data_IF_239038071175
#
_entry.id   IF_239038071175
#
_cell.length_a   1.000
_cell.length_b   1.000
_cell.length_c   1.000
_cell.angle_alpha   90.00
_cell.angle_beta   90.00
_cell.angle_gamma   90.00
#
_symmetry.space_group_name_H-M   'P 1'
#
loop_
_entity.id
_entity.type
_entity.pdbx_description
1 polymer ?
#
# COMPACT_ATOMS: atom_id res chain seq x y z
N UNK A 1 -64.12 23.80 -9.30
CA UNK A 1 -63.85 23.48 -11.06
C UNK A 1 -62.57 24.14 -11.34
N UNK A 2 -62.19 23.16 -11.90
CA UNK A 2 -60.27 24.05 -12.19
C UNK A 2 -59.95 22.18 -12.41
N UNK A 3 -59.74 21.36 -13.86
CA UNK A 3 -59.44 20.32 -14.06
C UNK A 3 -57.95 20.26 -13.69
N UNK A 4 -57.34 19.02 -13.03
CA UNK A 4 -56.38 18.65 -13.52
C UNK A 4 -56.74 17.38 -14.36
N UNK A 5 -56.00 17.46 -15.31
CA UNK A 5 -55.83 15.91 -16.32
C UNK A 5 -55.00 14.73 -15.96
N UNK A 6 -55.67 13.73 -15.54
CA UNK A 6 -55.12 12.24 -15.93
C UNK A 6 -54.30 11.92 -16.77
N UNK A 7 -53.48 11.13 -16.84
CA UNK A 7 -52.60 10.85 -17.63
C UNK A 7 -51.04 10.42 -17.39
N UNK A 8 -50.06 9.00 -17.37
CA UNK A 8 -50.78 7.30 -16.98
C UNK A 8 -49.90 6.52 -17.78
N UNK A 9 -50.34 5.47 -16.58
CA UNK A 9 -49.46 4.43 -16.41
C UNK A 9 -49.05 3.71 -17.74
N UNK A 10 -47.27 3.23 -17.36
CA UNK A 10 -47.05 2.16 -18.35
C UNK A 10 -45.39 1.86 -17.45
N UNK A 11 -46.07 0.79 -17.37
CA UNK A 11 -45.26 -0.52 -16.88
C UNK A 11 -44.55 -1.02 -18.25
N UNK A 12 -42.91 -1.24 -17.99
CA UNK A 12 -42.36 -1.86 -18.80
C UNK A 12 -41.47 -2.93 -18.37
N UNK A 13 -41.29 -3.74 -17.39
CA UNK A 13 -40.52 -4.49 -17.59
C UNK A 13 -40.44 -5.65 -18.60
N UNK A 14 -39.17 -5.82 -18.61
CA UNK A 14 -38.81 -7.25 -19.54
C UNK A 14 -38.65 -7.48 -21.14
N UNK A 15 -36.97 -7.10 -21.60
CA UNK A 15 -36.32 -7.98 -22.65
C UNK A 15 -34.73 -8.22 -22.09
N UNK A 16 -34.76 -9.77 -21.47
CA UNK A 16 -34.30 -10.68 -23.09
C UNK A 16 -32.93 -10.54 -23.17
N UNK A 17 -32.00 -11.04 -22.83
CA UNK A 17 -31.26 -12.46 -23.36
C UNK A 17 -30.72 -12.12 -24.58
N UNK A 18 -30.00 -12.42 -25.59
CA UNK A 18 -29.00 -12.39 -26.13
C UNK A 18 -27.96 -13.28 -26.73
N UNK A 19 -27.95 -14.48 -27.05
CA UNK A 19 -26.76 -15.48 -26.73
C UNK A 19 -25.87 -15.17 -28.23
N UNK A 20 -24.45 -15.25 -28.23
CA UNK A 20 -23.66 -15.18 -29.38
C UNK A 20 -22.94 -16.39 -28.97
N UNK A 21 -23.22 -17.64 -30.17
CA UNK A 21 -22.32 -18.93 -29.90
C UNK A 21 -20.83 -18.73 -30.89
N UNK A 22 -19.72 -19.55 -30.67
CA UNK A 22 -18.55 -20.46 -30.91
C UNK A 22 -18.31 -19.44 -32.72
N UNK A 23 -16.75 -19.31 -32.68
CA UNK A 23 -15.20 -20.56 -32.84
C UNK A 23 -14.28 -20.10 -32.96
N UNK A 24 -13.64 -20.74 -32.29
CA UNK A 24 -12.07 -20.88 -32.75
C UNK A 24 -10.80 -19.98 -32.69
N UNK A 25 -10.27 -19.97 -31.77
CA UNK A 25 -8.61 -20.82 -31.76
C UNK A 25 -7.60 -19.46 -32.68
N UNK A 26 -6.88 -19.30 -31.63
CA UNK A 26 -5.62 -19.06 -31.56
C UNK A 26 -4.62 -18.34 -30.92
N UNK A 27 -3.54 -19.01 -30.14
CA UNK A 27 -2.65 -18.17 -29.45
C UNK A 27 -2.60 -18.15 -27.96
N UNK A 28 -2.00 -18.82 -27.29
CA UNK A 28 -1.62 -18.34 -25.79
C UNK A 28 -0.16 -17.65 -25.83
N UNK A 29 -0.07 -16.70 -25.31
CA UNK A 29 1.70 -16.76 -25.02
C UNK A 29 2.07 -17.62 -23.99
N UNK A 30 2.35 -18.39 -23.42
CA UNK A 30 2.87 -19.24 -22.51
C UNK A 30 3.20 -18.31 -21.16
N UNK A 31 1.79 -18.49 -20.27
CA UNK A 31 2.43 -17.77 -18.90
C UNK A 31 2.89 -18.83 -18.14
N UNK A 32 3.63 -18.56 -17.85
CA UNK A 32 4.59 -19.31 -17.03
C UNK A 32 4.08 -19.61 -15.59
N UNK A 33 3.46 -20.65 -15.52
CA UNK A 33 2.95 -21.39 -14.23
C UNK A 33 3.68 -21.57 -13.26
N UNK A 34 4.06 -20.16 -12.62
CA UNK A 34 4.18 -20.09 -10.81
C UNK A 34 3.81 -21.66 -10.26
N UNK A 35 4.53 -22.43 -10.38
CA UNK A 35 4.53 -23.80 -9.40
C UNK A 35 4.25 -23.03 -7.72
N UNK A 36 3.51 -23.24 -6.97
CA UNK A 36 3.38 -22.77 -5.62
C UNK A 36 4.78 -23.41 -5.02
N UNK A 37 5.47 -22.23 -4.75
CA UNK A 37 7.04 -22.48 -4.25
C UNK A 37 6.89 -22.91 -2.76
N UNK A 38 7.63 -24.09 -2.83
CA UNK A 38 8.08 -25.12 -1.81
C UNK A 38 8.64 -23.78 -0.48
N UNK A 39 9.51 -22.93 -1.05
CA UNK A 39 10.12 -21.77 -0.88
C UNK A 39 9.08 -21.07 -0.15
N UNK A 40 9.29 -19.89 0.74
CA UNK A 40 8.26 -18.56 1.06
C UNK A 40 8.75 -17.98 -0.13
N UNK A 41 7.73 -17.49 -0.46
CA UNK A 41 8.03 -15.90 -2.23
C UNK A 41 9.08 -14.62 -0.78
N UNK A 42 9.68 -15.03 -0.63
CA UNK A 42 10.66 -13.88 0.17
C UNK A 42 10.58 -12.62 -0.63
N UNK A 43 9.92 -12.72 -1.29
CA UNK A 43 9.57 -10.70 -2.15
C UNK A 43 8.73 -10.12 -1.54
N UNK A 44 7.58 -11.16 -0.62
CA UNK A 44 6.11 -10.75 -0.06
C UNK A 44 6.44 -10.65 1.59
N UNK A 45 6.38 -9.74 2.01
CA UNK A 45 7.22 -9.45 3.90
C UNK A 45 5.47 -10.09 4.03
N UNK A 46 6.02 -11.13 5.11
CA UNK A 46 4.78 -11.89 5.90
C UNK A 46 3.69 -11.24 6.41
N UNK A 47 2.91 -11.51 6.23
CA UNK A 47 1.47 -10.89 6.50
C UNK A 47 0.90 -10.58 8.38
N UNK A 48 2.07 -11.56 8.66
CA UNK A 48 1.72 -11.80 10.56
C UNK A 48 3.26 -10.55 11.14
N UNK A 49 4.10 -10.50 9.98
CA UNK A 49 5.34 -9.56 10.58
C UNK A 49 5.01 -8.01 10.78
N UNK A 50 4.93 -7.58 11.73
CA UNK A 50 4.90 -5.77 11.89
C UNK A 50 6.33 -5.45 12.71
N UNK A 51 6.26 -4.06 12.49
CA UNK A 51 6.90 -3.07 12.91
C UNK A 51 6.73 -1.97 13.75
N UNK A 52 7.34 -1.90 15.10
CA UNK A 52 7.07 -1.08 16.05
C UNK A 52 7.12 0.67 15.39
N UNK A 53 6.52 1.25 16.01
CA UNK A 53 6.37 2.64 15.88
C UNK A 53 7.52 3.69 15.60
N UNK A 54 8.63 3.18 16.54
CA UNK A 54 9.92 4.05 16.59
C UNK A 54 10.77 3.33 14.58
N UNK A 55 10.53 1.96 14.77
CA UNK A 55 11.19 1.80 12.85
C UNK A 55 10.56 1.86 12.39
N UNK A 56 9.07 2.18 12.25
CA UNK A 56 8.23 2.77 11.16
C UNK A 56 8.36 4.68 10.89
N UNK A 57 8.64 4.84 11.86
CA UNK A 57 9.07 6.55 11.92
C UNK A 57 10.37 6.45 11.27
N UNK A 58 11.56 5.47 11.54
CA UNK A 58 12.50 5.61 10.74
C UNK A 58 12.27 5.43 9.60
N UNK A 59 11.99 4.52 9.23
CA UNK A 59 11.90 3.76 7.45
C UNK A 59 10.69 4.98 6.54
N UNK A 60 10.02 5.37 7.37
CA UNK A 60 9.17 6.28 6.64
C UNK A 60 9.65 7.80 6.31
N UNK A 61 10.61 8.00 7.57
CA UNK A 61 11.20 9.23 7.48
C UNK A 61 9.85 10.29 7.81
N UNK A 62 9.62 9.70 8.89
CA UNK A 62 8.53 10.99 9.52
C UNK A 62 8.58 10.70 11.10
N UNK A 63 8.16 11.99 11.93
CA UNK A 63 8.10 11.80 13.26
C UNK A 63 6.96 10.95 14.28
N UNK A 64 7.03 10.87 15.27
CA UNK A 64 6.93 10.15 16.17
C UNK A 64 5.52 10.85 16.39
N UNK A 65 5.30 12.31 16.34
CA UNK A 65 4.17 12.66 16.18
C UNK A 65 3.02 13.09 14.77
N UNK A 66 3.85 12.65 14.17
CA UNK A 66 3.39 12.49 12.65
C UNK A 66 2.80 11.16 12.50
N UNK A 67 3.22 10.08 12.90
CA UNK A 67 2.66 8.57 13.32
C UNK A 67 1.29 8.27 13.94
N UNK A 68 1.34 9.27 15.35
CA UNK A 68 0.21 8.96 16.13
C UNK A 68 -0.57 10.09 15.84
N UNK A 69 -0.11 10.60 15.53
CA UNK A 69 -1.78 11.88 14.95
C UNK A 69 -2.29 11.66 13.54
N UNK A 70 -1.02 10.56 12.76
CA UNK A 70 -2.20 9.58 11.50
C UNK A 70 -2.97 8.37 11.74
N UNK A 71 -2.28 7.46 13.11
CA UNK A 71 -3.22 6.37 13.90
C UNK A 71 -4.66 6.93 14.59
N UNK A 72 -4.77 8.19 15.38
CA UNK A 72 -5.79 8.88 16.23
C UNK A 72 -6.92 8.99 15.15
N UNK A 73 -6.41 10.10 13.65
CA UNK A 73 -7.01 10.26 13.02
C UNK A 73 -7.48 9.52 11.74
N UNK A 74 -7.15 8.14 11.70
CA UNK A 74 -7.11 7.11 11.37
C UNK A 74 -6.95 7.04 9.40
N UNK A 75 -6.26 8.11 9.25
CA UNK A 75 -5.20 8.44 8.45
C UNK A 75 -4.55 7.04 7.97
N UNK A 76 -3.62 6.19 8.54
CA UNK A 76 -2.78 5.76 8.68
C UNK A 76 -2.93 4.72 10.14
N UNK A 77 -3.69 3.57 10.07
CA UNK A 77 -3.63 3.25 11.12
C UNK A 77 -2.94 1.02 11.30
N UNK A 78 -2.15 0.69 12.59
CA UNK A 78 -1.75 -0.37 12.42
C UNK A 78 -2.80 -1.25 12.07
N UNK A 79 -2.03 -2.23 10.83
CA UNK A 79 -3.26 -3.19 10.54
C UNK A 79 -2.48 -4.35 11.16
N UNK A 80 -1.45 -4.73 11.80
CA UNK A 80 -0.84 -6.13 12.40
C UNK A 80 -1.07 -5.82 13.65
N UNK A 81 -0.80 -5.49 14.03
CA UNK A 81 -1.19 -5.01 16.20
C UNK A 81 -1.86 -3.77 16.16
N UNK A 82 -3.24 -3.42 16.78
CA UNK A 82 -3.39 -2.23 17.46
C UNK A 82 -2.76 -1.93 18.31
N UNK A 83 -3.62 -0.97 19.22
CA UNK A 83 -3.33 -0.61 20.64
C UNK A 83 -4.14 -1.10 21.38
N UNK A 84 -4.20 -1.85 22.72
CA UNK A 84 -4.98 -2.48 23.88
C UNK A 84 -4.28 -2.39 24.94
N UNK A 85 -4.45 -1.16 25.63
CA UNK A 85 -4.46 -1.01 27.06
C UNK A 85 -3.01 -0.57 26.84
N UNK A 86 -2.63 0.26 28.13
CA UNK A 86 -1.22 0.35 28.50
C UNK A 86 -0.43 -0.97 28.34
N UNK A 87 0.96 -0.05 27.90
CA UNK A 87 1.92 -1.47 27.37
C UNK A 87 1.99 -2.38 26.19
N UNK A 88 0.49 -2.06 25.40
CA UNK A 88 0.53 -2.39 24.65
C UNK A 88 0.82 -2.38 23.53
N UNK A 89 1.89 -2.29 22.27
CA UNK A 89 2.70 -2.10 21.36
C UNK A 89 1.85 -2.40 19.20
N UNK A 90 1.80 -1.04 19.34
CA UNK A 90 1.20 -1.07 17.86
C UNK A 90 2.59 -1.38 17.08
N UNK A 91 1.73 -2.80 16.34
CA UNK A 91 3.13 -3.28 14.73
C UNK A 91 2.13 -2.66 13.55
N UNK A 92 3.15 -1.78 12.66
CA UNK A 92 2.68 -1.31 11.40
C UNK A 92 2.94 -2.56 10.30
N UNK A 93 2.33 -2.84 9.30
CA UNK A 93 2.62 -4.04 8.52
C UNK A 93 3.37 -3.42 7.21
N UNK A 94 4.23 -3.65 6.74
CA UNK A 94 5.04 -3.17 5.27
C UNK A 94 4.03 -2.93 4.44
N UNK A 95 2.94 -3.01 4.16
CA UNK A 95 1.54 -1.85 3.49
C UNK A 95 1.48 -0.60 4.14
N UNK A 96 1.34 -0.61 5.68
CA UNK A 96 1.60 0.44 6.20
C UNK A 96 2.29 1.15 6.16
N UNK A 97 3.34 1.34 6.22
CA UNK A 97 5.09 1.34 6.17
C UNK A 97 4.93 2.22 4.91
N UNK A 98 4.74 1.58 3.57
CA UNK A 98 4.44 2.05 2.45
C UNK A 98 3.32 2.99 2.28
N UNK A 99 2.42 3.20 2.56
CA UNK A 99 1.43 3.90 2.53
C UNK A 99 2.06 5.45 3.61
N UNK A 100 2.56 5.33 4.92
CA UNK A 100 2.68 6.58 5.87
C UNK A 100 4.01 6.86 4.70
N UNK A 101 4.70 6.62 3.73
CA UNK A 101 5.85 6.98 3.54
C UNK A 101 5.35 7.68 1.48
N UNK A 102 4.06 7.36 1.43
CA UNK A 102 3.29 8.06 0.39
C UNK A 102 2.47 9.10 1.19
N UNK A 103 1.95 8.97 2.19
CA UNK A 103 1.57 10.11 2.43
C UNK A 103 2.33 11.69 3.00
N UNK A 104 3.66 11.01 3.48
CA UNK A 104 4.65 11.78 3.43
C UNK A 104 4.88 12.59 2.27
N UNK A 105 5.16 11.81 0.90
CA UNK A 105 5.67 12.43 0.03
C UNK A 105 4.65 13.48 -0.88
N UNK A 106 3.12 12.83 -0.60
CA UNK A 106 2.42 13.75 -0.71
C UNK A 106 2.07 15.05 -0.25
N UNK A 107 1.75 15.03 1.27
CA UNK A 107 2.14 16.16 2.23
C UNK A 107 3.22 16.91 2.03
N UNK A 108 4.71 16.33 2.02
CA UNK A 108 6.13 17.08 1.15
C UNK A 108 5.75 18.06 0.00
N UNK A 109 4.73 17.53 -1.04
CA UNK A 109 4.77 18.71 -2.31
C UNK A 109 3.12 19.49 -1.99
N UNK A 110 2.88 19.65 -0.52
CA UNK A 110 1.66 20.76 -0.60
C UNK A 110 0.73 19.62 -0.82
N UNK A 111 -0.03 18.93 -1.02
CA UNK A 111 -1.48 18.59 -1.56
C UNK A 111 -2.11 17.86 -0.51
N UNK A 112 -3.59 18.56 -0.39
CA UNK A 112 -4.10 18.49 0.71
C UNK A 112 -4.51 17.57 2.12
N UNK A 113 -4.49 17.43 3.08
CA UNK A 113 -4.92 15.61 3.81
C UNK A 113 -6.15 15.46 3.28
N UNK A 114 -7.56 16.35 2.55
CA UNK A 114 -8.32 15.77 2.34
C UNK A 114 -8.51 14.46 1.06
N UNK A 115 -7.45 15.15 0.09
CA UNK A 115 -6.79 14.43 -1.53
C UNK A 115 -5.80 13.30 -1.20
N UNK A 116 -5.49 13.20 -0.06
CA UNK A 116 -4.67 12.44 0.61
C UNK A 116 -5.01 11.19 1.11
N UNK A 117 -6.32 11.70 1.46
CA UNK A 117 -6.83 10.60 1.85
C UNK A 117 -7.71 9.58 1.31
N UNK A 118 -8.11 10.37 -0.13
CA UNK A 118 -8.87 9.40 -0.73
C UNK A 118 -7.73 9.13 -1.69
N UNK A 119 -6.88 9.06 -2.11
CA UNK A 119 -5.56 8.10 -2.74
C UNK A 119 -5.47 7.60 -1.44
N UNK A 120 -4.87 7.14 -0.24
CA UNK A 120 -4.89 6.21 0.95
C UNK A 120 -5.70 5.42 0.66
N UNK A 121 -7.21 5.51 0.53
CA UNK A 121 -8.56 4.44 0.95
C UNK A 121 -8.21 4.02 -1.16
N UNK A 122 -7.78 4.28 -2.13
CA UNK A 122 -7.22 3.30 -2.95
C UNK A 122 -6.51 2.67 -2.97
N UNK A 123 -5.36 3.02 -1.75
CA UNK A 123 -3.86 2.12 -1.59
C UNK A 123 -4.49 0.65 -1.31
N UNK A 124 -5.46 1.53 0.03
CA UNK A 124 -5.93 0.41 0.71
C UNK A 124 -6.66 -1.02 0.76
N UNK A 125 -7.37 -0.57 -0.26
CA UNK A 125 -8.46 -1.59 -1.33
C UNK A 125 -7.25 -2.94 -2.06
N UNK A 126 -6.27 -2.42 -1.95
CA UNK A 126 -5.34 -3.02 -3.05
C UNK A 126 -4.48 -3.91 -2.40
N UNK A 127 -4.16 -5.64 -3.34
CA UNK A 127 -2.84 -6.24 -2.76
C UNK A 127 -1.26 -5.30 -2.79
N UNK A 128 -0.79 -5.84 -1.67
CA UNK A 128 0.71 -5.51 -2.13
C UNK A 128 1.37 -5.63 -3.59
N UNK A 129 0.94 -6.60 -4.14
CA UNK A 129 1.65 -7.42 -5.38
C UNK A 129 1.16 -5.93 -6.55
N UNK A 130 -0.16 -5.24 -6.14
CA UNK A 130 -0.77 -4.63 -7.22
C UNK A 130 -0.57 -3.32 -6.90
N UNK A 131 0.34 -2.97 -5.83
CA UNK A 131 0.84 -1.57 -5.33
C UNK A 131 1.99 -1.27 -6.67
N UNK A 132 2.45 -2.15 -7.06
CA UNK A 132 3.92 -2.62 -8.09
C UNK A 132 3.49 -2.10 -9.43
N UNK A 133 2.56 -2.10 -9.60
CA UNK A 133 1.64 -1.02 -10.99
C UNK A 133 1.19 0.18 -10.99
N UNK A 134 1.11 0.73 -9.75
CA UNK A 134 0.43 2.17 -9.95
C UNK A 134 1.48 3.17 -9.50
N UNK A 135 0.89 4.58 -10.59
CA UNK A 135 1.88 5.67 -9.95
C UNK A 135 0.81 6.37 -9.46
N UNK A 136 0.95 7.42 -8.36
CA UNK A 136 -0.05 8.29 -8.38
C UNK A 136 0.47 9.77 -8.69
N UNK A 137 -0.88 10.24 -9.25
CA UNK A 137 -0.37 11.60 -9.87
C UNK A 137 -1.14 12.95 -9.36
N UNK A 138 -0.35 14.25 -8.71
CA UNK A 138 -1.60 15.24 -8.41
C UNK A 138 -0.95 15.90 -9.24
N UNK A 139 -2.12 17.18 -9.21
CA UNK A 139 -1.82 19.04 -9.76
C UNK A 139 -1.85 19.36 -8.57
N UNK A 140 -1.85 18.92 -7.42
CA UNK A 140 -2.85 19.88 -6.25
C UNK A 140 -3.55 20.16 -5.46
N UNK A 141 -4.12 19.46 -6.60
CA UNK A 141 -6.24 19.31 -6.22
C UNK A 141 -6.93 18.33 -6.38
N UNK A 142 -6.52 17.75 -6.96
CA UNK A 142 -6.64 15.87 -7.23
C UNK A 142 -5.41 15.27 -7.30
N UNK A 143 -6.15 13.23 -6.84
CA UNK A 143 -5.24 12.76 -7.11
C UNK A 143 -5.29 11.73 -7.89
N UNK A 144 -4.86 11.22 -8.78
CA UNK A 144 -5.16 10.30 -10.13
C UNK A 144 -4.22 9.21 -9.67
N UNK A 145 -4.83 8.17 -10.00
CA UNK A 145 -3.89 6.82 -9.85
C UNK A 145 -4.20 6.52 -11.28
N UNK A 146 -2.35 6.07 -11.86
CA UNK A 146 -2.22 5.46 -13.01
C UNK A 146 -2.02 4.60 -13.07
N UNK A 147 -2.27 3.75 -14.00
CA UNK A 147 -1.59 2.36 -14.49
C UNK A 147 -1.19 2.11 -15.24
N UNK A 148 -1.36 2.75 -16.59
CA UNK A 148 -0.82 2.79 -18.16
C UNK A 148 -0.63 3.93 -18.96
N UNK A 149 0.44 4.00 -19.79
CA UNK A 149 1.22 5.32 -19.99
C UNK A 149 0.02 6.21 -20.85
N UNK A 150 -0.89 5.62 -21.10
CA UNK A 150 -2.18 6.15 -21.99
C UNK A 150 -2.79 7.15 -21.25
N UNK A 151 -3.32 6.82 -19.66
CA UNK A 151 -3.91 7.64 -18.72
C UNK A 151 -2.61 9.00 -18.33
N UNK A 152 -1.54 8.76 -18.09
CA UNK A 152 -0.73 9.93 -17.54
C UNK A 152 -0.61 10.73 -19.18
N UNK A 153 -0.43 10.08 -20.31
CA UNK A 153 -0.70 11.34 -21.08
C UNK A 153 -1.69 12.07 -21.21
N UNK A 154 -3.09 11.32 -21.12
CA UNK A 154 -4.42 12.06 -21.36
C UNK A 154 -4.64 13.19 -19.65
N UNK A 155 -3.59 12.83 -19.15
CA UNK A 155 -3.56 13.66 -17.29
C UNK A 155 -2.65 15.13 -18.03
N UNK A 156 -1.93 15.11 -18.87
CA UNK A 156 -0.67 15.89 -19.52
C UNK A 156 -1.39 16.90 -20.29
N UNK A 157 -2.37 16.16 -21.23
CA UNK A 157 -2.85 16.58 -22.36
C UNK A 157 -3.32 18.05 -22.28
N UNK A 158 -4.34 17.86 -20.97
CA UNK A 158 -4.53 19.56 -20.77
C UNK A 158 -3.94 20.82 -19.90
N UNK A 159 -2.44 20.42 -20.48
CA UNK A 159 -1.64 21.26 -20.16
C UNK A 159 -1.21 21.99 -18.42
N UNK A 160 -1.46 21.09 -17.51
CA UNK A 160 -1.60 20.98 -16.35
C UNK A 160 -0.14 20.71 -15.53
N UNK A 161 0.45 20.94 -14.96
CA UNK A 161 1.39 20.46 -14.17
C UNK A 161 1.15 19.41 -13.14
N UNK A 162 2.09 18.20 -13.17
CA UNK A 162 1.55 17.41 -12.27
C UNK A 162 2.69 16.67 -11.47
N UNK A 163 2.42 16.20 -10.57
CA UNK A 163 3.67 15.77 -9.62
C UNK A 163 3.28 14.08 -9.90
N UNK A 164 4.00 13.43 -10.01
CA UNK A 164 4.27 11.63 -9.93
C UNK A 164 4.76 11.07 -9.17
N UNK A 165 4.53 10.37 -8.52
CA UNK A 165 5.27 8.93 -7.50
C UNK A 165 4.87 7.61 -7.85
N UNK A 166 5.80 7.40 -8.38
CA UNK A 166 5.57 5.72 -8.86
C UNK A 166 6.06 4.84 -7.18
N UNK A 167 4.35 4.46 -7.12
CA UNK A 167 4.47 3.74 -5.72
C UNK A 167 5.47 2.28 -6.07
N UNK A 168 5.87 1.85 -7.25
CA UNK A 168 6.65 0.83 -7.55
C UNK A 168 8.11 1.22 -6.71
N UNK A 169 8.31 2.33 -7.17
CA UNK A 169 9.77 2.79 -6.23
C UNK A 169 9.96 2.88 -5.07
N UNK A 170 8.55 3.21 -4.79
CA UNK A 170 8.67 3.39 -3.23
C UNK A 170 9.04 2.61 -2.68
N UNK A 171 8.01 1.36 -2.90
CA UNK A 171 7.73 -0.68 -2.59
C UNK A 171 9.46 -0.70 -2.70
N UNK A 172 10.03 -0.50 -3.62
CA UNK A 172 11.51 -1.08 -4.09
C UNK A 172 12.27 -0.50 -2.65
N UNK A 173 13.11 1.26 -2.73
CA UNK A 173 12.90 1.81 -1.53
C UNK A 173 12.79 0.87 -0.13
N UNK A 174 11.84 1.14 -0.05
CA UNK A 174 11.22 0.25 1.21
C UNK A 174 11.74 -1.33 1.77
N UNK A 175 11.35 -2.04 0.82
CA UNK A 175 12.15 -3.29 0.86
C UNK A 175 13.42 -3.47 1.37
N UNK A 176 14.57 -2.49 0.66
CA UNK A 176 15.73 -2.33 0.74
C UNK A 176 15.43 -1.95 2.34
N UNK A 177 14.97 -0.75 2.95
CA UNK A 177 15.50 -0.33 4.03
C UNK A 177 14.71 -1.18 5.38
N UNK A 178 14.29 -2.02 4.80
CA UNK A 178 12.72 -2.80 5.91
C UNK A 178 14.52 -4.02 6.41
N UNK A 179 15.40 -4.49 5.41
CA UNK A 179 16.01 -5.38 5.90
C UNK A 179 16.97 -5.44 7.17
N UNK A 180 17.03 -3.99 7.47
CA UNK A 180 17.69 -3.17 8.49
C UNK A 180 17.34 -3.54 9.85
N UNK A 181 16.00 -3.70 9.85
CA UNK A 181 14.65 -3.50 11.23
C UNK A 181 14.34 -4.80 11.59
N UNK A 182 14.20 -5.05 12.81
CA UNK A 182 13.74 -5.72 13.44
C UNK A 182 11.76 -5.96 13.09
N UNK A 183 11.54 -7.14 12.87
CA UNK A 183 10.62 -7.26 12.65
C UNK A 183 9.96 -8.32 13.69
N UNK A 184 8.50 -8.02 14.00
CA UNK A 184 8.12 -8.73 14.69
C UNK A 184 6.99 -9.56 14.57
N UNK A 185 6.44 -11.17 14.94
CA UNK A 185 5.53 -11.72 14.50
C UNK A 185 4.05 -11.00 15.53
N UNK A 186 3.41 -11.50 15.11
CA UNK A 186 1.64 -10.79 15.67
C UNK A 186 1.68 -12.27 16.54
N UNK A 187 2.17 -13.37 16.13
CA UNK A 187 1.67 -14.43 16.84
C UNK A 187 2.21 -14.61 17.95
N UNK A 188 3.42 -14.33 18.83
CA UNK A 188 3.89 -14.51 19.58
C UNK A 188 5.64 -15.26 18.68
N UNK A 189 5.69 -15.74 18.00
CA UNK A 189 6.96 -16.71 17.06
C UNK A 189 8.01 -15.68 17.14
N UNK A 190 9.03 -16.35 17.59
CA UNK A 190 10.36 -15.96 17.56
C UNK A 190 10.70 -14.74 16.70
N UNK A 191 11.13 -13.60 17.06
CA UNK A 191 11.76 -12.21 15.99
C UNK A 191 12.36 -12.84 15.04
N UNK A 192 12.08 -12.81 13.74
CA UNK A 192 13.10 -12.74 12.48
C UNK A 192 14.17 -11.70 12.55
N UNK A 193 15.42 -12.13 13.46
CA UNK A 193 16.70 -11.27 13.26
C UNK A 193 17.34 -11.30 12.16
N UNK A 194 17.17 -10.19 11.78
CA UNK A 194 17.85 -9.98 10.64
C UNK A 194 19.62 -10.55 10.11
N UNK A 195 19.39 -11.46 9.61
CA UNK A 195 20.28 -12.52 9.15
C UNK A 195 21.85 -11.98 9.45
N UNK A 196 22.24 -12.99 10.63
CA UNK A 196 23.12 -11.71 11.40
C UNK A 196 24.22 -11.34 11.32
N UNK A 197 24.85 -10.32 11.20
CA UNK A 197 26.51 -9.89 11.42
C UNK A 197 27.34 -10.39 11.98
N UNK A 198 27.72 -11.70 11.85
CA UNK A 198 28.73 -12.74 12.48
C UNK A 198 29.76 -11.88 13.11
N UNK A 199 30.29 -10.37 12.07
CA UNK A 199 31.18 -9.73 12.33
C UNK A 199 31.38 -8.94 13.89
N UNK A 200 30.00 -8.55 14.10
CA UNK A 200 29.55 -7.71 15.05
C UNK A 200 29.63 -8.31 16.43
N UNK A 201 28.70 -9.83 16.30
CA UNK A 201 29.43 -10.89 17.20
C UNK A 201 30.44 -11.11 17.70
N UNK A 202 31.59 -11.01 16.88
CA UNK A 202 32.74 -11.52 17.42
C UNK A 202 33.67 -10.69 17.78
N UNK A 203 33.32 -8.85 17.60
CA UNK A 203 33.94 -7.69 18.43
C UNK A 203 33.46 -8.14 19.53
N UNK A 204 32.37 -8.18 20.00
CA UNK A 204 32.09 -8.33 21.26
C UNK A 204 32.68 -9.42 22.16
N UNK A 205 32.48 -10.47 21.60
CA UNK A 205 33.27 -11.46 22.01
C UNK A 205 35.13 -11.45 22.42
N UNK A 206 35.65 -10.93 21.58
CA UNK A 206 37.08 -10.50 21.74
C UNK A 206 37.41 -9.73 22.43
N UNK A 207 36.62 -8.51 23.04
CA UNK A 207 36.92 -6.91 24.30
C UNK A 207 36.02 -7.89 24.98
N UNK A 208 35.79 -8.90 25.18
CA UNK A 208 35.49 -9.87 26.58
C UNK A 208 36.61 -10.38 27.06
N UNK A 209 37.35 -11.03 26.48
CA UNK A 209 38.26 -11.72 26.60
C UNK A 209 39.78 -11.01 27.08
N UNK A 210 40.07 -9.85 27.23
CA UNK A 210 41.47 -8.64 26.82
C UNK A 210 41.01 -7.68 28.34
N UNK A 211 39.88 -8.39 29.40
CA UNK A 211 39.79 -7.41 30.41
C UNK A 211 39.72 -8.91 31.80
#
# INVERSE_FOLDING_TARGET
MGEQPRQGQLDLAGATSGSFKADSAVGAPVGESVQPGLFPDDSVPDELVGYRGPSACQIAGITYRQLDYWARTSLVVPSIRGAAGSGSQRLYSFKDILVLKIVKRLLDTGISLHNIRVAVDHLRQRGVQDLANITLFSDGTTVYECTSAEEVVDLLQGGQGVFGIAVSGAMRELSGAIADFPGERADGGESIASPEDELASRRKSRDRKIG
#
